data_IF_954093997940
#
_entry.id   IF_954093997940
#
_cell.length_a   1.000
_cell.length_b   1.000
_cell.length_c   1.000
_cell.angle_alpha   90.00
_cell.angle_beta   90.00
_cell.angle_gamma   90.00
#
_symmetry.space_group_name_H-M   'P 1'
#
loop_
_entity.id
_entity.type
_entity.pdbx_description
1 polymer ?
#
# COMPACT_ATOMS: atom_id res chain seq x y z
N UNK A 1 16.59 -25.06 -30.89
CA UNK A 1 15.58 -24.57 -30.15
C UNK A 1 15.58 -25.02 -28.82
N UNK A 2 15.88 -24.09 -28.10
CA UNK A 2 16.58 -24.77 -26.35
C UNK A 2 16.01 -23.36 -25.94
N UNK A 3 15.16 -22.96 -25.17
CA UNK A 3 14.77 -22.13 -23.93
C UNK A 3 15.08 -22.34 -22.88
N UNK A 4 16.20 -21.67 -22.65
CA UNK A 4 16.94 -21.57 -21.36
C UNK A 4 15.97 -20.88 -20.26
N UNK A 5 15.22 -21.70 -19.42
CA UNK A 5 14.68 -21.27 -18.51
C UNK A 5 15.86 -20.20 -17.61
N UNK A 6 15.56 -19.31 -17.60
CA UNK A 6 16.72 -18.54 -15.92
C UNK A 6 15.97 -18.65 -15.12
N UNK A 7 15.97 -19.63 -13.97
CA UNK A 7 15.99 -19.69 -13.00
C UNK A 7 16.14 -18.61 -12.08
N UNK A 8 15.19 -17.40 -11.81
CA UNK A 8 15.16 -16.31 -11.21
C UNK A 8 15.62 -17.05 -9.80
N UNK A 9 16.63 -16.76 -9.46
CA UNK A 9 17.20 -17.04 -8.15
C UNK A 9 16.76 -15.52 -7.02
N UNK A 10 15.41 -15.70 -6.67
CA UNK A 10 15.28 -14.26 -5.94
C UNK A 10 15.79 -14.86 -4.57
N UNK A 11 16.50 -14.10 -4.05
CA UNK A 11 17.13 -14.19 -3.04
C UNK A 11 15.95 -13.99 -1.52
N UNK A 12 15.68 -15.23 -1.33
CA UNK A 12 14.58 -15.24 -0.10
C UNK A 12 15.86 -14.84 1.62
N UNK A 13 16.50 -13.47 1.35
CA UNK A 13 16.69 -12.74 2.55
C UNK A 13 15.68 -12.22 2.87
N UNK A 14 15.01 -12.84 3.61
CA UNK A 14 13.61 -12.86 4.67
C UNK A 14 13.81 -11.22 5.49
N UNK A 15 13.20 -10.16 4.55
CA UNK A 15 13.29 -9.49 5.37
C UNK A 15 12.60 -9.05 6.38
N UNK A 16 12.73 -9.25 7.70
CA UNK A 16 12.47 -9.46 9.40
C UNK A 16 11.56 -8.45 9.45
N UNK A 17 11.76 -7.35 8.51
CA UNK A 17 10.99 -5.66 9.12
C UNK A 17 9.46 -5.94 8.48
N UNK A 18 8.49 -5.84 10.04
CA UNK A 18 7.14 -6.16 9.19
C UNK A 18 6.60 -5.04 8.44
N UNK A 19 5.98 -5.26 7.39
CA UNK A 19 5.52 -4.06 6.40
C UNK A 19 4.10 -3.87 6.90
N UNK A 20 4.08 -2.23 7.46
CA UNK A 20 2.66 -1.91 8.45
C UNK A 20 2.10 -1.30 7.42
N UNK A 21 0.42 -0.99 7.74
CA UNK A 21 0.01 -0.26 7.04
C UNK A 21 -0.80 0.64 8.34
N UNK A 22 -0.67 1.77 8.87
CA UNK A 22 -1.54 2.14 9.54
C UNK A 22 -2.65 2.77 9.38
N UNK A 23 -3.96 2.70 9.63
CA UNK A 23 -4.75 3.69 9.02
C UNK A 23 -5.58 5.08 10.17
N UNK A 24 -4.99 6.40 9.64
CA UNK A 24 -5.14 7.65 10.15
C UNK A 24 -6.47 7.72 10.28
N UNK A 25 -7.05 8.24 11.67
CA UNK A 25 -8.31 9.23 11.40
C UNK A 25 -8.62 10.03 11.00
N UNK A 26 -9.60 10.50 10.27
CA UNK A 26 -10.08 11.75 9.20
C UNK A 26 -8.79 11.98 8.07
N UNK A 27 -7.93 10.60 7.83
CA UNK A 27 -6.94 10.88 6.68
C UNK A 27 -6.75 9.25 6.03
N UNK A 28 -5.01 9.49 5.97
CA UNK A 28 -4.46 8.65 4.46
C UNK A 28 -4.50 7.35 5.20
N UNK A 29 -4.14 6.01 4.70
CA UNK A 29 -3.44 4.64 4.92
C UNK A 29 -2.28 5.24 4.72
N UNK A 30 -1.40 5.33 6.45
CA UNK A 30 0.58 5.54 6.19
C UNK A 30 0.85 4.29 5.54
N UNK A 31 2.06 3.80 4.92
CA UNK A 31 2.63 2.41 4.45
C UNK A 31 3.97 2.48 5.08
N UNK A 32 4.66 1.98 5.43
CA UNK A 32 5.88 1.94 5.75
C UNK A 32 6.68 0.39 5.78
N UNK A 33 7.53 0.33 5.49
CA UNK A 33 8.78 -0.52 5.37
C UNK A 33 9.10 -0.87 3.67
N UNK A 34 9.07 -2.15 3.54
CA UNK A 34 9.60 -2.96 2.11
C UNK A 34 8.29 -3.29 1.58
N UNK A 35 8.07 -2.14 0.60
CA UNK A 35 6.67 -2.52 -0.37
C UNK A 35 7.18 -1.54 -2.08
N UNK A 36 6.07 -2.32 -3.01
CA UNK A 36 5.91 -1.98 -4.18
C UNK A 36 4.13 -1.40 -4.39
N UNK A 37 4.19 -0.28 -5.09
CA UNK A 37 2.86 -0.05 -5.37
C UNK A 37 3.19 -0.29 -7.15
N UNK A 38 1.77 -0.73 -7.59
CA UNK A 38 1.78 -0.96 -9.31
C UNK A 38 0.60 -0.66 -9.35
N UNK A 39 0.26 -0.93 -10.48
CA UNK A 39 -1.17 0.03 -11.20
C UNK A 39 -1.96 -1.45 -11.54
N UNK A 40 -2.89 -1.62 -12.18
CA UNK A 40 -3.60 -2.54 -12.72
C UNK A 40 -2.93 -3.41 -13.56
N UNK A 41 -1.93 -3.00 -13.84
CA UNK A 41 -0.84 -3.66 -15.03
C UNK A 41 0.42 -4.15 -14.55
N UNK A 42 0.30 -3.95 -13.57
CA UNK A 42 1.70 -4.41 -12.42
C UNK A 42 2.49 -3.29 -12.37
N UNK A 43 2.58 -2.10 -13.14
CA UNK A 43 3.43 -1.09 -13.23
C UNK A 43 3.79 -0.06 -12.59
N UNK A 44 5.09 -0.57 -11.55
CA UNK A 44 5.32 0.63 -10.89
C UNK A 44 5.14 2.10 -10.76
N UNK A 45 4.60 2.31 -9.33
CA UNK A 45 4.56 3.84 -9.20
C UNK A 45 6.04 4.69 -9.58
N UNK A 46 6.81 5.60 -9.57
CA UNK A 46 7.78 5.86 -9.06
C UNK A 46 7.77 6.78 -7.73
N UNK A 47 8.23 6.19 -6.49
CA UNK A 47 8.10 6.35 -5.25
C UNK A 47 9.12 7.67 -5.17
N UNK A 48 10.18 7.56 -5.70
CA UNK A 48 10.89 9.12 -5.44
C UNK A 48 11.93 8.27 -4.31
N UNK A 49 12.42 7.19 -4.27
CA UNK A 49 12.92 6.83 -3.31
C UNK A 49 12.21 6.96 -1.40
N UNK A 50 11.06 7.01 -1.49
CA UNK A 50 10.37 7.20 -0.43
C UNK A 50 10.17 5.73 0.39
N UNK A 51 10.36 5.59 1.33
CA UNK A 51 10.63 4.38 2.63
C UNK A 51 8.93 4.63 3.29
N UNK A 52 8.47 5.77 2.97
CA UNK A 52 6.93 5.76 3.67
C UNK A 52 6.06 6.54 2.52
N UNK A 53 4.98 5.99 2.43
CA UNK A 53 3.79 6.81 1.69
C UNK A 53 2.32 6.99 2.15
N UNK A 54 1.94 8.24 1.68
CA UNK A 54 0.23 8.06 2.15
C UNK A 54 -0.84 7.93 1.38
N UNK A 55 -1.12 6.76 1.20
CA UNK A 55 -2.94 6.40 0.37
C UNK A 55 -3.98 7.22 0.90
N UNK A 56 -4.44 7.57 -0.53
CA UNK A 56 -5.28 8.20 -0.39
C UNK A 56 -6.55 7.61 -0.11
N UNK A 57 -7.64 7.60 1.07
CA UNK A 57 -8.47 7.15 1.68
C UNK A 57 -9.81 7.42 1.51
N UNK A 58 -9.73 9.16 1.60
CA UNK A 58 -10.65 10.34 1.21
C UNK A 58 -11.60 10.00 0.18
N UNK A 59 -11.11 9.69 -0.89
CA UNK A 59 -11.44 9.71 -2.37
C UNK A 59 -11.24 11.02 -2.83
N UNK A 60 -11.01 12.39 -2.49
CA UNK A 60 -10.86 13.56 -2.85
C UNK A 60 -9.50 14.08 -3.05
N UNK A 61 -8.35 13.12 -3.18
CA UNK A 61 -6.96 13.56 -3.71
C UNK A 61 -7.16 14.18 -5.14
N UNK A 62 -6.18 14.75 -5.84
CA UNK A 62 -5.98 15.23 -7.15
C UNK A 62 -4.91 13.86 -7.89
N UNK A 63 -4.12 14.13 -6.86
CA UNK A 63 -2.44 13.34 -7.19
C UNK A 63 -2.53 11.36 -6.57
N UNK A 64 -4.36 11.12 -7.02
CA UNK A 64 -4.16 9.39 -6.66
C UNK A 64 -3.47 8.73 -7.40
N UNK A 65 -2.79 7.18 -6.82
CA UNK A 65 -3.59 7.05 -4.96
C UNK A 65 -2.84 7.41 -4.01
N UNK A 66 -2.01 8.02 -4.70
CA UNK A 66 -1.36 9.15 -3.10
C UNK A 66 -1.88 10.24 -2.25
N UNK A 67 -2.26 10.52 -0.80
CA UNK A 67 -2.30 11.44 -0.15
C UNK A 67 -2.19 12.76 -0.40
N UNK A 68 -2.73 13.97 -0.94
CA UNK A 68 -2.26 15.34 -0.74
C UNK A 68 -2.93 16.35 -0.08
N UNK A 69 -3.30 15.47 1.20
CA UNK A 69 -4.11 16.34 2.24
C UNK A 69 -5.22 16.99 2.19
N UNK A 70 -6.30 16.41 1.04
CA UNK A 70 -7.67 17.02 0.55
C UNK A 70 -8.77 16.51 1.28
N UNK A 71 -7.99 15.74 2.35
CA UNK A 71 -9.37 14.80 3.28
C UNK A 71 -9.63 15.53 4.33
N UNK A 72 -8.78 17.21 4.60
CA UNK A 72 -9.00 17.82 5.96
C UNK A 72 -10.15 18.37 5.89
N UNK A 73 -11.09 18.22 6.72
CA UNK A 73 -12.53 18.99 7.10
C UNK A 73 -13.68 18.25 5.71
N UNK A 74 -13.53 17.40 5.41
CA UNK A 74 -14.15 16.44 4.22
C UNK A 74 -14.32 15.32 4.58
N UNK A 75 -13.59 14.52 5.15
CA UNK A 75 -13.63 13.15 5.61
C UNK A 75 -13.49 12.88 7.13
N UNK A 76 -14.47 11.99 7.58
CA UNK A 76 -14.70 11.84 8.99
C UNK A 76 -14.47 10.28 8.84
N UNK A 77 -13.66 9.66 10.44
CA UNK A 77 -13.69 8.38 10.27
C UNK A 77 -12.43 8.51 11.93
N UNK A 78 -13.15 7.68 12.60
CA UNK A 78 -12.26 7.33 14.04
C UNK A 78 -11.76 5.89 13.33
N UNK A 79 -10.01 6.10 13.21
CA UNK A 79 -9.89 4.60 12.92
C UNK A 79 -9.28 4.02 14.85
N UNK A 80 -10.37 2.90 14.66
CA UNK A 80 -10.61 1.80 16.06
C UNK A 80 -10.25 0.78 15.08
N UNK A 81 -9.28 0.18 15.81
CA UNK A 81 -8.95 -1.81 15.05
C UNK A 81 -10.08 -2.49 15.61
N UNK A 82 -10.21 -3.51 14.75
CA UNK A 82 -11.62 -4.36 15.13
C UNK A 82 -11.08 -5.80 14.44
N UNK A 83 -12.14 -6.66 14.85
CA UNK A 83 -11.72 -8.00 14.34
C UNK A 83 -12.86 -8.17 13.39
N UNK A 84 -12.09 -8.77 12.21
CA UNK A 84 -13.04 -8.94 10.97
C UNK A 84 -13.76 -9.98 11.14
N UNK A 85 -15.28 -9.99 10.66
CA UNK A 85 -16.10 -11.40 11.04
C UNK A 85 -15.03 -12.68 10.55
N UNK A 86 -15.69 -13.75 10.63
CA UNK A 86 -15.23 -14.99 9.78
C UNK A 86 -15.53 -14.96 8.12
N UNK A 87 -13.89 -15.45 7.93
CA UNK A 87 -14.14 -15.53 5.47
C UNK A 87 -15.20 -16.03 5.42
N UNK A 88 -16.13 -16.05 4.94
CA UNK A 88 -17.96 -16.40 3.72
C UNK A 88 -16.97 -17.35 3.04
N UNK A 89 -16.86 -18.77 3.15
CA UNK A 89 -16.62 -19.05 1.71
C UNK A 89 -17.07 -19.98 1.41
N UNK A 90 -17.68 -19.68 0.31
CA UNK A 90 -18.88 -19.62 -0.71
C UNK A 90 -18.94 -21.27 -1.45
#
# INVERSE_FOLDING_TARGET
>A
MGSTFQSFSGDLTGSTATQQITVNSNGSLKVEGDFEIVDKNGMPYDLGGREIVSICRCGLSKNKPFCDASHKGHFEHEAIAFALPPKKTL
#
